data_IF_313325371937
#
_entry.id   IF_313325371937
#
_cell.length_a   1.000
_cell.length_b   1.000
_cell.length_c   1.000
_cell.angle_alpha   90.00
_cell.angle_beta   90.00
_cell.angle_gamma   90.00
#
_symmetry.space_group_name_H-M   'P 1'
#
loop_
_entity.id
_entity.type
_entity.pdbx_description
1 polymer ?
#
# COMPACT_ATOMS: atom_id res chain seq x y z
N UNK A 1 -15.33 -18.52 -7.86
CA UNK A 1 -15.85 -17.39 -8.18
C UNK A 1 -14.83 -16.71 -9.05
N UNK A 2 -15.19 -16.82 -10.31
CA UNK A 2 -14.20 -15.68 -11.09
C UNK A 2 -15.03 -14.83 -11.55
N UNK A 3 -13.99 -13.43 -10.88
CA UNK A 3 -14.33 -11.88 -10.93
C UNK A 3 -14.50 -11.49 -12.42
N UNK A 4 -15.18 -9.95 -12.71
CA UNK A 4 -15.21 -9.64 -13.35
C UNK A 4 -13.43 -9.12 -13.75
N UNK A 5 -12.76 -9.00 -13.06
CA UNK A 5 -11.51 -8.64 -12.89
C UNK A 5 -10.55 -9.82 -13.33
N UNK A 6 -10.90 -10.82 -12.93
CA UNK A 6 -10.39 -12.08 -13.49
C UNK A 6 -10.51 -12.03 -15.00
N UNK A 7 -11.31 -12.25 -15.62
CA UNK A 7 -11.46 -12.03 -16.84
C UNK A 7 -10.89 -11.27 -17.68
N UNK A 8 -10.82 -9.99 -16.75
CA UNK A 8 -9.86 -8.68 -18.12
C UNK A 8 -8.58 -8.47 -17.64
N UNK A 9 -8.38 -8.79 -16.88
CA UNK A 9 -6.90 -9.26 -16.07
C UNK A 9 -5.97 -10.60 -15.51
N UNK A 10 -6.36 -11.29 -16.26
CA UNK A 10 -6.33 -12.94 -15.40
C UNK A 10 -4.76 -12.85 -14.92
N UNK A 11 -4.74 -13.49 -13.81
CA UNK A 11 -3.47 -13.83 -13.27
C UNK A 11 -3.55 -15.17 -13.40
N UNK A 12 -2.69 -16.22 -14.16
CA UNK A 12 -2.47 -17.40 -14.23
C UNK A 12 -3.43 -18.40 -14.77
N UNK A 13 -4.92 -17.65 -14.87
CA UNK A 13 -5.80 -18.59 -15.37
C UNK A 13 -6.09 -18.38 -16.43
N UNK A 14 -6.87 -19.93 -17.23
CA UNK A 14 -7.52 -19.75 -18.48
C UNK A 14 -8.48 -18.85 -18.68
N UNK A 15 -8.24 -18.34 -19.49
CA UNK A 15 -9.78 -17.56 -20.54
C UNK A 15 -11.02 -17.58 -20.10
N UNK A 16 -11.59 -16.79 -19.67
CA UNK A 16 -13.06 -16.66 -20.06
C UNK A 16 -13.63 -15.71 -20.79
N UNK A 17 -12.67 -14.61 -21.67
CA UNK A 17 -13.18 -13.99 -22.78
C UNK A 17 -13.42 -14.67 -24.06
N UNK A 18 -13.11 -15.61 -23.98
CA UNK A 18 -13.07 -15.96 -25.76
C UNK A 18 -11.93 -15.92 -26.72
N UNK A 19 -10.78 -14.98 -25.64
CA UNK A 19 -9.66 -14.51 -26.43
C UNK A 19 -8.85 -15.69 -26.34
N UNK A 20 -7.56 -15.39 -26.96
CA UNK A 20 -6.67 -16.52 -27.55
C UNK A 20 -5.54 -15.58 -26.28
N UNK A 21 -4.63 -16.61 -25.90
CA UNK A 21 -2.81 -16.13 -25.67
C UNK A 21 -2.67 -14.49 -26.24
N UNK A 22 -2.75 -14.81 -27.05
CA UNK A 22 -1.69 -14.05 -27.97
C UNK A 22 -2.56 -13.06 -28.39
N UNK A 23 -4.17 -12.84 -28.15
CA UNK A 23 -4.88 -11.37 -28.53
C UNK A 23 -5.10 -11.12 -27.21
N UNK A 24 -4.72 -11.55 -26.03
CA UNK A 24 -4.92 -11.12 -24.80
C UNK A 24 -3.08 -10.11 -24.30
N UNK A 25 -1.91 -11.00 -24.85
CA UNK A 25 -0.83 -10.52 -24.73
C UNK A 25 -0.46 -9.26 -25.46
N UNK A 26 -1.05 -8.88 -26.69
CA UNK A 26 -1.38 -8.05 -27.80
C UNK A 26 -1.85 -6.59 -26.76
N UNK A 27 -3.24 -6.95 -26.70
CA UNK A 27 -3.87 -5.95 -25.87
C UNK A 27 -3.67 -5.24 -25.15
N UNK A 28 -2.67 -6.27 -23.63
CA UNK A 28 -2.16 -5.76 -22.67
C UNK A 28 -0.92 -4.87 -22.74
N UNK A 29 -0.27 -5.42 -24.22
CA UNK A 29 0.90 -4.96 -24.49
C UNK A 29 0.62 -3.21 -24.87
N UNK A 30 -0.51 -2.78 -25.73
CA UNK A 30 -1.24 -1.73 -25.64
C UNK A 30 -1.71 -0.94 -24.78
N UNK A 31 -2.16 -1.90 -23.68
CA UNK A 31 -2.88 -0.98 -22.64
C UNK A 31 -1.73 -0.51 -21.25
N UNK A 32 -0.58 -0.81 -21.78
CA UNK A 32 0.48 -0.85 -21.05
C UNK A 32 0.74 0.69 -20.95
N UNK A 33 1.09 1.42 -19.44
CA UNK A 33 1.69 2.74 -19.47
C UNK A 33 2.99 2.65 -19.47
N UNK A 34 3.87 3.01 -19.82
CA UNK A 34 5.48 3.57 -20.26
C UNK A 34 5.82 4.95 -19.01
N UNK A 35 5.88 4.54 -17.82
CA UNK A 35 6.75 5.52 -17.43
C UNK A 35 7.98 6.13 -17.92
N UNK A 36 8.47 7.26 -18.14
CA UNK A 36 9.19 8.04 -18.81
C UNK A 36 10.20 9.00 -17.63
N UNK A 37 9.80 8.76 -16.98
CA UNK A 37 10.86 9.40 -15.65
C UNK A 37 11.67 8.55 -14.77
N UNK A 38 12.73 8.34 -15.06
CA UNK A 38 13.85 7.04 -14.97
C UNK A 38 13.60 6.88 -12.78
N UNK A 39 13.45 8.19 -11.98
CA UNK A 39 13.35 7.83 -10.77
C UNK A 39 11.90 7.81 -10.61
N UNK A 40 10.84 8.40 -11.05
CA UNK A 40 9.56 7.42 -10.33
C UNK A 40 9.34 5.99 -11.21
N UNK A 41 10.02 5.29 -12.08
CA UNK A 41 10.45 4.35 -12.61
C UNK A 41 10.65 3.19 -11.39
N UNK A 42 12.28 4.20 -10.72
CA UNK A 42 12.52 3.00 -9.70
C UNK A 42 11.86 2.92 -8.59
N UNK A 43 11.19 4.06 -8.45
CA UNK A 43 10.04 4.04 -7.47
C UNK A 43 8.63 3.40 -7.36
N UNK A 44 8.11 3.00 -8.86
CA UNK A 44 7.24 1.96 -8.74
C UNK A 44 7.68 0.44 -9.11
N UNK A 45 8.76 0.47 -10.08
CA UNK A 45 9.10 -0.73 -10.34
C UNK A 45 10.44 -1.47 -10.04
N UNK A 46 10.80 -2.83 -10.36
CA UNK A 46 11.87 -3.40 -9.95
C UNK A 46 13.17 -2.51 -10.35
N UNK A 47 12.99 -1.63 -11.22
CA UNK A 47 14.07 -0.50 -11.80
C UNK A 47 15.06 -1.53 -12.59
N UNK A 48 14.01 -2.30 -13.70
CA UNK A 48 14.72 -2.46 -14.82
C UNK A 48 14.68 -2.09 -16.24
N UNK A 49 15.94 -2.21 -16.81
CA UNK A 49 15.57 -1.31 -18.22
C UNK A 49 16.49 0.13 -18.12
N UNK A 50 16.76 0.47 -17.07
CA UNK A 50 17.23 1.74 -16.93
C UNK A 50 18.65 1.66 -17.03
N UNK A 51 19.24 2.20 -18.31
CA UNK A 51 20.54 2.42 -18.38
C UNK A 51 21.68 2.89 -17.51
N UNK A 52 21.29 4.22 -17.14
CA UNK A 52 21.71 4.43 -15.72
C UNK A 52 20.95 4.51 -14.41
N UNK A 53 21.60 4.43 -13.73
CA UNK A 53 20.82 4.78 -12.43
C UNK A 53 21.23 6.14 -11.65
N UNK A 54 20.35 6.71 -11.62
CA UNK A 54 20.76 8.38 -11.52
C UNK A 54 20.71 8.11 -10.36
N UNK A 55 20.27 7.73 -9.11
CA UNK A 55 20.05 7.72 -7.82
C UNK A 55 20.00 6.38 -7.38
N UNK A 56 20.77 6.24 -6.37
CA UNK A 56 21.72 4.85 -5.81
C UNK A 56 20.50 3.59 -5.05
N UNK A 57 19.16 4.03 -5.56
CA UNK A 57 18.73 3.39 -5.14
C UNK A 57 18.91 1.34 -5.46
N UNK A 58 19.68 0.92 -4.70
CA UNK A 58 20.45 -0.40 -4.84
C UNK A 58 18.89 -1.11 -4.29
N UNK A 59 19.28 -2.49 -4.09
CA UNK A 59 18.44 -3.81 -3.78
C UNK A 59 18.20 -3.57 -2.60
N UNK A 60 18.31 -3.40 -1.34
CA UNK A 60 18.22 -2.50 -0.22
C UNK A 60 17.36 -1.12 0.40
N UNK A 61 17.95 -0.37 -0.80
CA UNK A 61 16.48 1.34 -0.98
C UNK A 61 15.87 1.15 -2.07
N UNK A 62 15.23 -0.26 -2.37
CA UNK A 62 14.39 0.07 -3.88
C UNK A 62 12.97 0.68 -3.29
N UNK A 63 12.36 0.67 -4.71
CA UNK A 63 10.87 0.99 -4.82
C UNK A 63 10.06 0.17 -4.00
N UNK A 64 8.62 1.01 -4.32
CA UNK A 64 7.36 0.04 -3.51
C UNK A 64 7.65 -1.78 -3.87
N UNK A 65 8.58 -1.92 -5.18
CA UNK A 65 8.77 -3.69 -5.13
C UNK A 65 9.93 -4.27 -4.72
N UNK A 66 10.94 -2.84 -3.82
CA UNK A 66 12.12 -3.84 -3.87
C UNK A 66 12.14 -3.49 -2.10
N UNK A 67 11.37 -4.22 -1.01
CA UNK A 67 11.63 -3.80 0.06
C UNK A 67 11.08 -2.76 0.95
N UNK A 68 10.57 -1.90 -0.18
CA UNK A 68 9.63 -0.29 0.21
C UNK A 68 10.43 0.28 1.06
N UNK A 69 11.74 0.41 0.87
CA UNK A 69 12.68 1.38 0.97
C UNK A 69 13.23 3.10 0.29
N UNK A 70 13.67 3.72 0.16
CA UNK A 70 13.81 4.76 -0.02
C UNK A 70 13.41 5.10 -1.08
N UNK A 71 13.26 4.54 -2.45
CA UNK A 71 12.01 4.78 -3.57
C UNK A 71 10.42 4.60 -3.14
N UNK A 72 9.95 4.00 -2.17
CA UNK A 72 8.69 3.77 -1.64
C UNK A 72 8.16 5.08 -0.86
N UNK A 73 9.38 5.76 -0.19
CA UNK A 73 9.44 6.78 0.73
C UNK A 73 9.26 8.35 -0.22
N UNK A 74 9.73 8.26 -1.29
CA UNK A 74 9.60 9.54 -2.44
C UNK A 74 8.57 8.98 -3.29
N UNK A 75 8.36 8.01 -3.92
CA UNK A 75 6.68 7.54 -4.11
C UNK A 75 5.43 8.03 -3.25
N UNK A 76 5.27 7.72 -2.02
CA UNK A 76 4.43 8.14 -1.23
C UNK A 76 4.68 9.88 -1.31
N UNK A 77 5.58 10.56 -1.26
CA UNK A 77 5.90 12.22 -1.35
C UNK A 77 5.26 12.62 -2.34
N UNK A 78 5.79 11.94 -3.73
CA UNK A 78 4.98 12.36 -5.02
C UNK A 78 3.58 12.22 -4.77
N UNK A 79 2.82 10.98 -4.47
CA UNK A 79 1.80 10.20 -4.51
C UNK A 79 0.79 11.72 -3.66
N UNK A 80 1.40 11.78 -2.01
CA UNK A 80 0.91 12.55 -1.77
C UNK A 80 0.07 14.05 -1.68
N UNK A 81 1.33 14.58 -3.09
CA UNK A 81 0.70 15.57 -3.63
C UNK A 81 0.16 15.93 -4.57
N UNK A 82 -0.05 14.47 -5.78
CA UNK A 82 -1.09 14.21 -6.58
C UNK A 82 -2.59 14.21 -6.03
N UNK A 83 -2.33 13.48 -4.60
CA UNK A 83 -3.89 13.13 -3.92
C UNK A 83 -4.10 14.34 -3.32
N UNK A 84 -4.15 15.78 -3.62
CA UNK A 84 -3.70 16.31 -2.43
C UNK A 84 -4.63 16.22 -1.04
N UNK A 85 -5.79 15.57 -0.88
CA UNK A 85 -6.88 14.93 0.11
C UNK A 85 -6.10 14.14 1.33
N UNK A 86 -5.09 13.23 0.64
CA UNK A 86 -4.19 12.44 1.17
C UNK A 86 -3.38 13.02 2.01
N UNK A 87 -3.87 13.66 3.36
CA UNK A 87 -3.26 14.59 4.35
C UNK A 87 -3.39 12.81 5.68
N UNK A 88 -1.98 12.19 5.18
CA UNK A 88 -1.62 11.68 6.82
C UNK A 88 -1.27 12.34 8.06
N UNK A 89 -1.34 12.46 9.01
CA UNK A 89 -1.19 13.66 9.82
C UNK A 89 0.24 13.56 10.19
N UNK A 90 1.03 14.80 10.27
CA UNK A 90 2.28 15.17 10.29
C UNK A 90 3.40 14.51 10.86
N UNK A 91 2.59 13.48 11.82
CA UNK A 91 3.57 12.45 12.61
C UNK A 91 3.00 10.67 12.26
N UNK A 92 2.18 10.74 10.66
CA UNK A 92 2.05 9.45 10.75
C UNK A 92 2.70 9.69 9.65
N UNK A 93 4.33 9.18 9.68
CA UNK A 93 5.52 8.49 9.16
C UNK A 93 4.79 7.82 8.86
N UNK A 94 5.12 7.47 7.62
CA UNK A 94 4.77 5.80 7.02
C UNK A 94 5.59 4.62 7.58
N UNK A 95 5.58 3.88 8.28
CA UNK A 95 6.13 2.71 9.06
C UNK A 95 7.26 2.40 8.16
N UNK A 96 7.32 2.32 7.15
CA UNK A 96 8.34 2.16 5.95
C UNK A 96 9.82 3.02 6.31
N UNK A 97 8.96 4.66 6.28
CA UNK A 97 10.05 5.47 6.57
C UNK A 97 10.63 5.44 7.79
N UNK A 98 10.06 5.73 9.36
CA UNK A 98 10.34 5.49 10.18
C UNK A 98 11.41 4.29 10.74
N UNK A 99 11.06 2.89 9.87
CA UNK A 99 12.30 1.97 9.63
C UNK A 99 14.03 2.41 9.32
N UNK A 100 13.55 3.36 8.56
CA UNK A 100 14.58 3.29 8.06
C UNK A 100 15.56 4.23 8.42
N UNK A 101 17.44 3.76 8.07
CA UNK A 101 17.87 4.41 8.87
C UNK A 101 18.36 5.68 8.97
N UNK A 102 19.35 6.54 9.75
CA UNK A 102 19.40 7.85 9.38
C UNK A 102 20.44 8.12 8.00
N UNK A 103 21.05 7.33 7.98
CA UNK A 103 21.80 7.25 6.41
C UNK A 103 20.35 7.30 5.50
N UNK A 104 19.35 6.58 5.35
CA UNK A 104 18.88 6.18 3.94
C UNK A 104 17.60 7.77 4.64
N UNK A 105 17.40 7.71 5.83
CA UNK A 105 16.45 9.40 5.77
C UNK A 105 17.11 10.43 5.22
N UNK A 106 18.52 10.61 5.06
CA UNK A 106 19.31 11.31 4.82
C UNK A 106 19.30 11.17 3.04
N UNK A 107 19.73 10.77 2.68
CA UNK A 107 19.56 10.03 1.18
C UNK A 107 18.46 10.51 0.33
N UNK A 108 17.28 9.66 1.12
CA UNK A 108 15.62 10.66 0.64
C UNK A 108 15.75 11.91 0.60
N UNK A 109 16.27 12.35 1.45
CA UNK A 109 16.25 14.27 1.53
C UNK A 109 16.95 14.93 0.75
N UNK A 110 18.62 13.99 0.43
CA UNK A 110 19.28 14.35 -0.70
C UNK A 110 18.81 14.31 -1.97
N UNK A 111 18.19 13.19 -2.39
CA UNK A 111 17.38 12.96 -3.66
C UNK A 111 16.57 14.18 -3.90
N UNK A 112 15.66 14.28 -2.97
CA UNK A 112 14.30 15.44 -3.04
C UNK A 112 14.69 16.84 -3.17
N UNK A 113 16.01 17.34 -2.08
CA UNK A 113 16.85 18.20 -2.37
C UNK A 113 17.62 18.67 -3.82
N UNK A 114 18.12 17.70 -4.38
CA UNK A 114 18.23 18.02 -6.08
C UNK A 114 17.97 17.88 -7.02
N UNK A 115 16.56 17.62 -6.52
CA UNK A 115 15.36 17.69 -8.04
C UNK A 115 14.85 19.17 -8.15
N UNK A 116 15.18 19.77 -8.82
CA UNK A 116 14.83 21.61 -9.02
C UNK A 116 12.94 21.15 -9.21
N UNK A 117 12.55 22.27 -9.03
CA UNK A 117 11.00 22.60 -9.08
C UNK A 117 10.04 21.91 -10.45
N UNK A 118 10.80 22.52 -11.82
CA UNK A 118 10.68 21.75 -12.61
C UNK A 118 10.35 19.75 -13.19
N UNK A 119 11.74 19.08 -12.70
CA UNK A 119 11.55 18.02 -12.22
C UNK A 119 10.93 17.44 -11.17
N UNK A 120 10.41 17.98 -10.28
CA UNK A 120 8.94 17.90 -9.66
C UNK A 120 7.68 17.36 -10.26
N UNK A 121 6.98 18.73 -10.49
CA UNK A 121 6.55 19.12 -11.31
C UNK A 121 5.92 18.20 -12.73
N UNK A 122 6.84 17.66 -13.27
CA UNK A 122 7.32 16.33 -14.38
C UNK A 122 7.05 15.37 -13.32
N UNK A 123 7.48 15.03 -12.34
CA UNK A 123 7.35 13.79 -11.97
C UNK A 123 6.02 13.77 -11.21
N UNK A 124 5.38 14.92 -11.01
CA UNK A 124 3.73 14.93 -10.27
C UNK A 124 2.64 14.75 -11.39
N UNK A 125 3.19 15.42 -12.54
CA UNK A 125 1.80 15.35 -14.03
C UNK A 125 1.77 13.36 -14.46
N UNK A 126 3.13 13.32 -14.86
CA UNK A 126 3.61 11.75 -15.26
C UNK A 126 2.43 11.09 -14.09
N UNK A 127 2.69 11.14 -13.07
CA UNK A 127 2.04 10.23 -11.73
C UNK A 127 0.24 10.43 -11.73
N UNK A 128 0.35 11.84 -12.28
CA UNK A 128 -1.59 11.54 -12.81
C UNK A 128 -1.81 11.37 -13.58
N UNK A 129 -1.04 11.29 -14.50
CA UNK A 129 -1.29 10.51 -15.62
C UNK A 129 -1.26 9.04 -15.63
N UNK A 130 -0.57 8.88 -14.98
CA UNK A 130 -0.67 7.01 -14.81
C UNK A 130 -1.91 6.62 -13.72
N UNK A 131 -1.95 7.15 -13.20
CA UNK A 131 -3.57 7.25 -12.26
C UNK A 131 -4.87 7.78 -13.08
N UNK A 132 -4.75 7.88 -13.94
CA UNK A 132 -6.15 8.59 -14.76
C UNK A 132 -5.88 7.27 -15.88
N UNK A 133 -4.88 7.02 -16.57
CA UNK A 133 -4.55 5.85 -17.21
C UNK A 133 -5.15 4.81 -16.90
N UNK A 134 -4.78 4.40 -14.94
CA UNK A 134 -5.28 2.72 -14.32
C UNK A 134 -6.70 3.10 -14.01
N UNK A 135 -7.39 4.24 -14.05
CA UNK A 135 -9.04 4.48 -13.96
C UNK A 135 -9.81 4.67 -15.10
N UNK A 136 -9.07 5.06 -16.67
CA UNK A 136 -10.06 4.77 -17.55
C UNK A 136 -9.84 3.31 -17.77
N UNK A 137 -8.60 2.26 -17.42
CA UNK A 137 -9.12 1.31 -17.77
C UNK A 137 -10.08 0.24 -17.14
N UNK A 138 -9.80 0.50 -16.07
CA UNK A 138 -10.57 0.17 -14.84
C UNK A 138 -12.29 0.46 -15.62
N UNK A 139 -12.43 1.48 -15.65
CA UNK A 139 -13.77 2.28 -15.22
C UNK A 139 -14.59 2.23 -16.88
N UNK A 140 -13.97 1.75 -18.15
CA UNK A 140 -13.97 1.63 -19.30
C UNK A 140 -14.45 0.54 -19.22
N UNK A 141 -14.63 -0.47 -18.32
CA UNK A 141 -14.87 -1.93 -18.17
C UNK A 141 -16.33 -2.28 -17.42
N UNK A 142 -16.75 -0.74 -16.74
CA UNK A 142 -17.78 -1.25 -16.12
C UNK A 142 -17.74 -1.33 -14.91
N UNK A 143 -16.56 -1.39 -14.16
CA UNK A 143 -16.25 -2.27 -13.01
C UNK A 143 -16.68 -1.57 -11.73
N UNK A 144 -17.25 -1.73 -10.85
CA UNK A 144 -18.23 -0.91 -10.16
C UNK A 144 -17.15 -1.07 -8.90
N UNK A 145 -16.41 -2.79 -8.34
CA UNK A 145 -16.15 -2.95 -7.34
C UNK A 145 -14.86 -3.70 -8.01
N UNK A 146 -13.55 -4.00 -7.20
CA UNK A 146 -12.90 -4.68 -7.20
C UNK A 146 -12.73 -5.76 -5.67
N UNK A 147 -12.34 -7.33 -6.23
CA UNK A 147 -12.43 -7.93 -4.69
C UNK A 147 -11.05 -8.38 -4.43
N UNK A 148 -10.52 -8.06 -3.57
CA UNK A 148 -8.44 -8.37 -3.71
C UNK A 148 -8.45 -9.41 -2.41
N UNK A 149 -7.61 -9.79 -2.75
CA UNK A 149 -6.83 -11.14 -1.37
C UNK A 149 -5.67 -10.81 -1.14
N UNK A 150 -4.90 -11.23 -0.06
CA UNK A 150 -3.79 -11.34 0.54
C UNK A 150 -3.64 -12.46 1.67
N UNK A 151 -2.36 -13.00 1.18
CA UNK A 151 -2.05 -13.91 2.29
C UNK A 151 -0.95 -13.71 3.03
N UNK A 152 -0.77 -14.20 4.69
CA UNK A 152 0.11 -13.04 5.37
C UNK A 152 0.46 -14.53 5.95
N UNK A 153 1.94 -14.51 5.68
CA UNK A 153 2.31 -15.36 6.39
C UNK A 153 2.89 -15.94 8.23
N UNK A 154 3.03 -16.15 8.33
CA UNK A 154 3.43 -16.67 9.98
C UNK A 154 4.77 -16.97 9.97
N UNK A 155 5.90 -16.26 10.91
CA UNK A 155 7.29 -17.00 11.65
C UNK A 155 7.85 -16.49 12.62
N UNK A 156 8.53 -16.93 12.72
CA UNK A 156 9.04 -16.67 14.13
C UNK A 156 9.61 -14.76 15.00
N UNK A 157 10.31 -14.65 13.39
CA UNK A 157 10.88 -13.17 13.41
C UNK A 157 9.13 -12.64 12.92
N UNK A 158 8.53 -13.02 12.49
CA UNK A 158 7.05 -12.18 12.15
C UNK A 158 6.02 -13.03 12.07
N UNK A 159 5.41 -12.43 13.46
CA UNK A 159 4.08 -13.36 13.90
C UNK A 159 2.91 -12.38 13.45
N UNK A 160 2.70 -11.72 12.15
CA UNK A 160 1.46 -10.94 11.65
C UNK A 160 0.40 -11.68 11.99
N UNK A 161 0.07 -13.31 10.75
CA UNK A 161 -0.50 -13.58 11.28
C UNK A 161 -1.37 -13.87 12.77
N UNK A 162 -0.53 -14.28 13.57
CA UNK A 162 -1.15 -15.09 14.55
C UNK A 162 -1.33 -13.68 15.48
N UNK A 163 -0.84 -12.24 15.21
CA UNK A 163 -1.44 -11.00 15.57
C UNK A 163 -2.99 -10.79 15.05
N UNK A 164 -3.00 -11.07 13.96
CA UNK A 164 -4.28 -10.59 12.99
C UNK A 164 -5.35 -11.46 14.19
N UNK A 165 -4.98 -13.05 14.20
CA UNK A 165 -6.00 -13.73 14.54
C UNK A 165 -6.52 -13.25 15.78
N UNK A 166 -5.43 -13.29 17.04
CA UNK A 166 -5.20 -12.73 18.24
C UNK A 166 -6.66 -11.36 18.56
N UNK A 167 -6.37 -10.73 17.39
CA UNK A 167 -7.25 -9.51 17.39
C UNK A 167 -8.51 -10.05 17.04
N UNK A 168 -9.04 -10.67 15.79
CA UNK A 168 -10.27 -11.29 15.74
C UNK A 168 -10.73 -11.97 16.66
N UNK A 169 -9.89 -12.79 17.67
CA UNK A 169 -10.96 -13.49 18.74
C UNK A 169 -11.44 -12.48 19.69
N UNK A 170 -10.16 -10.98 20.22
CA UNK A 170 -10.74 -10.41 21.05
C UNK A 170 -11.90 -9.64 20.56
N UNK A 171 -12.15 -8.47 19.49
CA UNK A 171 -13.36 -8.37 18.64
C UNK A 171 -14.10 -9.16 18.78
N UNK A 172 -14.12 -10.71 18.35
CA UNK A 172 -15.30 -11.20 18.42
C UNK A 172 -16.18 -11.80 20.04
N UNK A 173 -14.81 -11.36 21.19
CA UNK A 173 -15.65 -11.48 22.42
C UNK A 173 -16.08 -10.52 23.22
N UNK A 174 -15.46 -9.72 22.65
CA UNK A 174 -16.11 -7.96 22.86
C UNK A 174 -17.46 -7.49 22.05
N UNK A 175 -17.91 -8.87 21.04
CA UNK A 175 -18.56 -8.84 20.16
C UNK A 175 -18.92 -7.37 19.45
N UNK A 176 -17.66 -7.12 18.84
CA UNK A 176 -17.40 -6.40 17.40
C UNK A 176 -17.28 -6.78 16.60
N UNK A 177 -17.93 -6.50 15.30
CA UNK A 177 -17.70 -7.42 13.48
C UNK A 177 -16.56 -7.07 12.84
N UNK A 178 -15.44 -6.26 13.48
CA UNK A 178 -14.88 -5.27 12.53
C UNK A 178 -13.25 -5.32 13.73
N UNK A 179 -12.19 -5.25 12.85
CA UNK A 179 -10.70 -4.86 13.58
C UNK A 179 -10.46 -3.87 12.63
N UNK A 180 -9.44 -2.84 13.40
CA UNK A 180 -9.01 -1.73 13.09
C UNK A 180 -7.74 -2.70 11.91
N UNK A 181 -6.86 -2.45 10.92
CA UNK A 181 -5.86 -2.70 10.37
C UNK A 181 -4.92 -2.30 9.61
N UNK A 182 -3.59 -2.14 9.76
CA UNK A 182 -2.53 -1.36 9.21
C UNK A 182 -2.46 -1.31 7.56
N UNK A 183 -2.75 -0.28 6.83
CA UNK A 183 -3.15 -0.79 5.59
C UNK A 183 -1.61 -0.72 4.97
N UNK A 184 -0.37 -0.61 5.08
CA UNK A 184 0.78 -0.92 4.87
C UNK A 184 0.48 -2.58 4.57
N UNK A 185 -0.08 -3.26 5.54
CA UNK A 185 -0.63 -5.04 5.35
C UNK A 185 -0.80 -5.18 3.89
N UNK A 186 -1.72 -4.06 3.72
CA UNK A 186 -2.95 -4.52 2.88
C UNK A 186 -2.47 -3.14 1.19
N UNK A 187 -1.58 -2.52 1.03
CA UNK A 187 -1.56 -1.94 -0.02
C UNK A 187 -0.53 -2.04 -1.25
N UNK A 188 -0.80 -3.72 -1.40
CA UNK A 188 -0.20 -4.50 -2.30
C UNK A 188 -1.08 -5.83 -2.62
N UNK A 189 -2.14 -6.73 -3.40
CA UNK A 189 -2.75 -7.80 -3.25
C UNK A 189 -2.51 -8.21 -4.46
N UNK A 190 -2.73 -9.62 -4.36
CA UNK A 190 -3.09 -10.24 -5.74
C UNK A 190 -3.99 -10.65 -5.89
N UNK A 191 -5.47 -11.04 -6.94
CA UNK A 191 -6.22 -11.27 -6.76
C UNK A 191 -6.78 -13.06 -6.65
N UNK A 192 -5.51 -13.76 -6.14
CA UNK A 192 -5.90 -14.91 -5.51
C UNK A 192 -4.97 -14.83 -3.59
N UNK A 193 -4.23 -13.60 -3.65
CA UNK A 193 -3.42 -13.11 -2.54
C UNK A 193 -1.74 -13.84 -2.85
N UNK A 194 -1.48 -13.97 -3.84
CA UNK A 194 -0.11 -14.77 -3.75
C UNK A 194 -0.04 -16.02 -2.46
N UNK A 195 0.78 -16.44 -2.75
CA UNK A 195 1.34 -17.65 -1.32
C UNK A 195 0.57 -18.39 -1.19
N UNK A 196 0.10 -19.40 -1.46
CA UNK A 196 -0.89 -20.04 -1.41
C UNK A 196 -0.82 -21.12 -0.32
N UNK A 197 0.78 -21.28 0.82
CA UNK A 197 1.07 -21.94 1.79
C UNK A 197 0.79 -20.89 2.81
N UNK A 198 0.66 -19.55 3.07
CA UNK A 198 0.53 -18.89 4.07
C UNK A 198 -0.86 -19.11 4.80
N UNK A 199 -0.80 -18.93 5.97
CA UNK A 199 -1.76 -19.37 6.81
C UNK A 199 -2.82 -18.89 6.91
N UNK A 200 -2.97 -17.42 6.39
CA UNK A 200 -4.11 -16.57 6.62
C UNK A 200 -4.53 -16.04 5.26
N UNK A 201 -5.57 -15.86 4.96
CA UNK A 201 -5.77 -14.91 3.57
C UNK A 201 -7.17 -13.60 4.07
N UNK A 202 -6.92 -12.47 3.74
CA UNK A 202 -7.62 -11.44 4.04
C UNK A 202 -8.26 -11.37 3.03
N UNK A 203 -8.97 -10.90 2.39
CA UNK A 203 -9.93 -10.53 1.03
C UNK A 203 -11.33 -9.61 1.70
N UNK A 204 -10.86 -8.28 0.54
CA UNK A 204 -11.63 -7.12 0.57
C UNK A 204 -11.97 -6.63 -0.70
N UNK A 205 -13.59 -5.91 -0.99
CA UNK A 205 -14.01 -5.44 -2.16
C UNK A 205 -14.10 -3.86 -1.61
N UNK A 206 -12.95 -3.85 -3.03
CA UNK A 206 -12.59 -1.90 -2.69
C UNK A 206 -12.80 -0.78 -3.88
N UNK A 207 -13.05 0.16 -3.94
CA UNK A 207 -13.88 0.97 -4.69
C UNK A 207 -12.42 1.12 -6.15
N UNK A 208 -12.98 1.24 -7.14
CA UNK A 208 -11.97 1.66 -8.34
C UNK A 208 -11.37 2.36 -8.29
N UNK A 209 -11.87 3.50 -7.98
CA UNK A 209 -11.04 5.03 -7.56
C UNK A 209 -9.93 4.80 -6.66
N UNK A 210 -9.68 3.97 -5.62
CA UNK A 210 -9.00 3.43 -4.63
C UNK A 210 -7.41 3.14 -5.29
N UNK A 211 -7.19 2.59 -6.66
CA UNK A 211 -6.18 1.60 -7.39
C UNK A 211 -5.72 2.57 -7.99
N UNK A 212 -4.33 2.64 -7.23
CA UNK A 212 -3.06 3.35 -7.99
C UNK A 212 -2.83 2.88 -9.45
N UNK A 213 -2.54 1.38 -9.60
CA UNK A 213 -1.69 1.03 -10.81
C UNK A 213 -2.20 -0.67 -10.42
N UNK A 214 -1.79 -1.24 -11.34
CA UNK A 214 -1.78 -2.85 -11.44
C UNK A 214 -1.00 -3.23 -12.23
N UNK A 215 -0.12 -4.54 -11.48
CA UNK A 215 1.03 -5.22 -12.67
C UNK A 215 0.63 -5.29 -13.79
N UNK A 216 -0.66 -5.22 -14.54
CA UNK A 216 -0.82 -5.56 -16.07
C UNK A 216 -0.66 -4.12 -16.69
N UNK A 217 -0.72 -3.09 -16.35
CA UNK A 217 -1.12 -1.80 -16.70
C UNK A 217 0.64 -1.09 -16.69
N UNK A 218 1.43 -1.87 -16.19
CA UNK A 218 2.76 -1.41 -16.18
C UNK A 218 3.99 -1.84 -16.91
N UNK A 219 4.27 -0.88 -18.14
CA UNK A 219 5.49 -1.51 -18.83
C UNK A 219 6.65 -1.75 -18.44
N UNK A 220 7.22 -3.01 -18.87
CA UNK A 220 8.71 -3.10 -18.42
C UNK A 220 9.68 -2.29 -19.64
N UNK A 221 10.75 -1.47 -19.38
CA UNK A 221 11.47 -1.03 -19.91
C UNK A 221 12.68 -1.63 -20.94
N UNK A 222 13.01 -2.69 -19.95
CA UNK A 222 14.06 -3.70 -20.63
C UNK A 222 13.58 -4.58 -21.46
N UNK A 223 11.91 -5.13 -21.32
CA UNK A 223 11.62 -6.16 -22.32
C UNK A 223 9.74 -6.31 -21.79
N UNK A 224 9.54 -5.39 -23.10
CA UNK A 224 7.53 -5.59 -23.13
C UNK A 224 7.17 -7.04 -22.61
N UNK A 225 7.90 -8.03 -22.82
CA UNK A 225 7.62 -9.63 -22.64
C UNK A 225 7.82 -9.47 -20.64
N UNK A 226 8.55 -9.26 -20.13
CA UNK A 226 8.52 -9.13 -18.97
C UNK A 226 8.29 -8.30 -17.88
N UNK A 227 8.24 -8.60 -16.33
CA UNK A 227 7.25 -7.81 -15.66
C UNK A 227 8.13 -6.74 -14.78
N UNK A 228 7.29 -5.57 -14.96
CA UNK A 228 8.02 -4.29 -14.57
C UNK A 228 8.34 -4.08 -12.80
N UNK A 229 6.80 -4.91 -12.43
CA UNK A 229 6.27 -5.17 -11.01
C UNK A 229 6.13 -6.15 -10.73
N UNK A 230 5.84 -7.11 -9.46
CA UNK A 230 4.94 -8.55 -9.25
C UNK A 230 4.19 -8.59 -9.77
N UNK A 231 3.65 -9.87 -10.31
CA UNK A 231 2.32 -10.16 -11.12
C UNK A 231 1.35 -10.39 -10.11
N UNK A 232 0.43 -9.65 -11.15
CA UNK A 232 -1.02 -9.80 -10.27
C UNK A 232 -1.08 -8.36 -9.33
N UNK A 233 -0.38 -8.48 -9.07
CA UNK A 233 0.23 -6.83 -7.85
C UNK A 233 -0.93 -5.64 -8.02
N UNK A 234 -1.83 -5.49 -7.62
CA UNK A 234 -2.60 -4.35 -7.31
C UNK A 234 -2.17 -3.14 -6.21
N UNK A 235 -1.60 -2.02 -6.68
CA UNK A 235 -1.99 -0.87 -5.70
C UNK A 235 -2.86 0.04 -5.39
N UNK A 236 -3.21 -0.20 -3.77
CA UNK A 236 -4.21 0.50 -3.38
C UNK A 236 -3.89 1.95 -2.54
N UNK A 237 -4.47 2.76 -2.79
CA UNK A 237 -4.07 3.80 -2.37
C UNK A 237 -5.16 3.89 -1.08
N UNK A 238 -4.06 4.19 0.27
CA UNK A 238 -4.86 4.55 1.04
C UNK A 238 -5.43 5.97 1.69
N UNK A 239 -6.43 5.84 1.76
CA UNK A 239 -7.40 7.58 2.36
C UNK A 239 -7.10 7.37 3.51
N UNK A 240 -7.04 6.68 4.61
CA UNK A 240 -6.81 7.13 5.77
C UNK A 240 -5.73 7.68 6.53
N UNK A 241 -6.64 9.03 7.01
CA UNK A 241 -5.57 10.28 7.90
C UNK A 241 -4.61 9.55 9.04
N UNK A 242 -5.11 7.83 9.42
CA UNK A 242 -4.61 7.25 10.50
C UNK A 242 -2.98 6.03 9.82
N UNK A 243 -3.46 6.02 8.97
CA UNK A 243 -3.05 4.96 8.20
C UNK A 243 -3.94 3.52 8.46
N UNK A 244 -4.89 3.76 8.95
CA UNK A 244 -5.45 2.44 9.76
C UNK A 244 -6.99 2.38 8.80
N UNK A 245 -7.21 1.12 8.62
CA UNK A 245 -8.90 0.87 8.16
C UNK A 245 -9.21 -0.06 8.72
N UNK A 246 -10.96 -0.07 8.35
CA UNK A 246 -11.74 -1.37 9.39
C UNK A 246 -11.91 -2.11 8.44
N UNK A 247 -11.64 -3.42 8.71
CA UNK A 247 -11.97 -4.60 8.36
C UNK A 247 -12.87 -5.37 8.82
N UNK A 248 -14.38 -5.99 8.24
CA UNK A 248 -15.47 -7.30 8.75
C UNK A 248 -14.29 -8.00 9.36
N UNK A 249 -14.86 -8.74 10.42
CA UNK A 249 -14.03 -10.15 10.71
C UNK A 249 -14.39 -11.36 9.28
N UNK A 250 -15.41 -11.13 9.26
CA UNK A 250 -15.74 -12.28 7.98
C UNK A 250 -14.67 -11.98 6.57
N UNK A 251 -14.07 -10.58 6.94
CA UNK A 251 -12.99 -10.86 5.45
C UNK A 251 -11.51 -11.28 5.70
N UNK A 252 -12.02 -11.84 7.27
CA UNK A 252 -10.40 -13.21 7.52
C UNK A 252 -11.02 -14.31 6.72
N UNK A 253 -9.98 -15.30 6.36
CA UNK A 253 -9.94 -16.64 6.32
C UNK A 253 -8.91 -17.06 6.79
N UNK A 254 -8.77 -17.92 8.04
CA UNK A 254 -7.71 -18.91 8.73
C UNK A 254 -7.77 -19.94 9.16
N UNK A 255 -7.30 -21.60 8.69
CA UNK A 255 -7.49 -22.40 9.64
C UNK A 255 -7.01 -22.41 11.18
N UNK A 256 -7.80 -22.83 12.33
CA UNK A 256 -8.06 -22.59 13.27
C UNK A 256 -7.49 -24.00 13.87
N UNK A 257 -7.11 -24.78 13.25
CA UNK A 257 -6.85 -26.79 13.77
C UNK A 257 -5.00 -25.91 13.41
N UNK A 258 -4.58 -25.39 13.21
CA UNK A 258 -3.28 -25.06 12.07
C UNK A 258 -2.65 -24.03 13.37
N UNK A 259 -3.76 -23.40 14.20
CA UNK A 259 -3.65 -22.28 15.41
C UNK A 259 -4.03 -22.84 16.47
N UNK A 260 -4.49 -24.39 16.70
CA UNK A 260 -4.71 -24.37 18.39
C UNK A 260 -3.88 -24.35 19.65
N UNK A 261 -2.05 -24.38 19.27
CA UNK A 261 -1.52 -24.01 20.40
C UNK A 261 -1.50 -22.31 21.00
N UNK A 262 -2.18 -21.70 19.74
CA UNK A 262 -2.35 -20.35 20.18
C UNK A 262 -3.74 -20.21 20.67
N UNK A 263 -4.78 -20.76 20.74
CA UNK A 263 -6.17 -20.69 20.71
C UNK A 263 -6.17 -21.21 22.36
N UNK A 264 -5.37 -22.07 22.78
CA UNK A 264 -5.00 -22.82 24.14
C UNK A 264 -4.43 -21.95 24.93
N UNK A 265 -3.28 -20.77 24.18
CA UNK A 265 -2.86 -19.75 24.96
C UNK A 265 -3.30 -18.64 25.31
N UNK A 266 -4.74 -18.08 24.47
CA UNK A 266 -5.49 -17.00 24.60
C UNK A 266 -6.35 -17.72 25.92
N UNK A 267 -6.90 -18.94 25.70
CA UNK A 267 -7.76 -19.18 26.30
C UNK A 267 -8.03 -19.37 27.67
N UNK A 268 -6.85 -19.42 28.26
CA UNK A 268 -6.11 -19.64 29.67
C UNK A 268 -5.67 -18.94 30.38
N UNK A 269 -5.48 -17.65 29.91
CA UNK A 269 -5.54 -16.37 31.06
C UNK A 269 -6.14 -15.19 30.35
N UNK A 270 -7.46 -14.30 30.61
CA UNK A 270 -7.57 -13.16 30.50
C UNK A 270 -6.28 -12.09 30.40
N UNK A 271 -5.68 -11.98 31.40
CA UNK A 271 -4.73 -11.12 31.56
C UNK A 271 -3.44 -11.45 30.08
N UNK A 272 -3.22 -12.58 29.79
CA UNK A 272 -2.45 -12.90 28.67
C UNK A 272 -2.88 -12.69 27.16
N UNK A 273 -3.95 -12.49 27.29
CA UNK A 273 -4.94 -12.50 26.07
C UNK A 273 -4.39 -10.73 25.94
N UNK A 274 -4.43 -10.12 27.02
CA UNK A 274 -4.72 -8.13 26.73
C UNK A 274 -3.45 -7.48 27.15
N UNK A 275 -2.46 -8.27 27.59
CA UNK A 275 -1.24 -8.12 27.47
C UNK A 275 -0.53 -8.52 26.01
N UNK A 276 -0.69 -9.82 25.34
CA UNK A 276 -0.65 -10.14 23.71
C UNK A 276 -1.42 -9.13 22.49
N UNK A 277 -2.33 -8.60 23.12
CA UNK A 277 -3.40 -8.03 22.31
C UNK A 277 -2.39 -6.50 22.28
N UNK A 278 -1.71 -5.94 23.16
CA UNK A 278 -0.94 -4.61 23.06
C UNK A 278 0.26 -4.27 22.32
N UNK A 279 1.06 -5.86 21.90
CA UNK A 279 1.78 -6.10 21.04
C UNK A 279 1.35 -6.21 19.61
N UNK A 280 -0.35 -6.52 19.85
CA UNK A 280 -0.24 -6.39 18.30
C UNK A 280 -1.01 -5.71 17.78
N UNK A 281 -1.46 -4.56 18.92
CA UNK A 281 -2.04 -3.34 18.09
C UNK A 281 -1.81 -2.98 16.69
N UNK A 282 -2.25 -2.13 16.05
CA UNK A 282 -2.02 -1.25 15.10
C UNK A 282 -1.51 -0.40 15.38
N UNK A 283 0.11 0.13 15.24
CA UNK A 283 0.19 1.49 16.00
C UNK A 283 -0.73 2.69 15.70
N UNK A 284 -1.13 2.81 16.34
CA UNK A 284 -1.95 4.14 16.07
C UNK A 284 -0.72 5.21 16.56
N UNK A 285 -0.88 6.19 15.67
CA UNK A 285 0.42 7.27 15.72
C UNK A 285 -0.53 8.31 16.49
N UNK A 286 -0.41 8.53 17.69
CA UNK A 286 -0.69 9.38 18.62
C UNK A 286 -1.72 10.53 18.51
N UNK A 287 -3.01 10.74 18.97
CA UNK A 287 -3.45 11.95 18.67
C UNK A 287 -3.31 13.47 18.86
N UNK A 288 -2.58 12.90 19.72
CA UNK A 288 -1.80 14.14 20.47
C UNK A 288 -0.16 14.60 20.29
N UNK A 289 0.69 15.25 19.02
CA UNK A 289 1.69 15.62 19.04
C UNK A 289 1.81 16.67 18.78
N UNK A 290 3.26 17.14 18.85
CA UNK A 290 3.72 18.60 18.48
C UNK A 290 3.81 18.40 16.91
N UNK A 291 3.94 19.73 16.34
CA UNK A 291 4.49 19.78 14.97
C UNK A 291 6.00 20.15 15.40
N UNK A 292 6.76 19.33 14.53
CA UNK A 292 8.51 19.62 14.56
C UNK A 292 8.36 20.93 13.51
N UNK A 293 9.31 21.86 14.20
CA UNK A 293 9.13 22.93 12.91
C UNK A 293 10.22 22.49 11.19
N UNK A 294 10.62 21.72 11.42
CA UNK A 294 12.20 21.05 10.54
C UNK A 294 11.10 20.13 9.05
N UNK A 295 9.68 20.30 9.08
CA UNK A 295 8.50 20.48 7.60
C UNK A 295 8.68 21.81 7.27
N UNK A 296 9.49 21.64 5.88
CA UNK A 296 9.40 23.26 5.36
C UNK A 296 8.14 23.40 4.57
N UNK A 297 7.77 22.63 3.67
CA UNK A 297 6.97 22.54 2.73
C UNK A 297 4.84 23.01 3.61
N UNK A 298 5.27 22.96 4.95
CA UNK A 298 4.01 23.77 5.14
C UNK A 298 4.54 25.18 6.00
N UNK A 299 3.99 26.02 5.01
CA UNK A 299 4.77 27.63 4.74
C UNK A 299 4.56 27.94 6.31
N UNK A 300 5.71 28.70 6.35
CA UNK A 300 6.12 29.61 7.93
C UNK A 300 4.78 29.32 8.98
N UNK A 301 4.61 27.97 9.48
CA UNK A 301 4.08 28.66 11.02
C UNK A 301 5.13 28.25 11.95
N UNK A 302 5.34 29.06 12.85
CA UNK A 302 6.46 29.69 13.75
C UNK A 302 6.62 28.74 14.48
N UNK A 303 7.99 28.76 15.27
CA UNK A 303 8.70 27.84 15.98
C UNK A 303 8.07 27.25 17.14
N UNK A 304 7.01 27.25 17.10
CA UNK A 304 6.12 27.15 18.74
C UNK A 304 5.50 25.60 18.45
N UNK A 305 6.23 24.20 19.29
CA UNK A 305 4.95 23.27 18.80
C UNK A 305 3.64 23.69 19.73
N UNK A 306 2.49 23.37 18.90
CA UNK A 306 1.62 23.68 19.41
C UNK A 306 0.84 22.09 19.41
N UNK A 307 -0.27 22.19 20.33
CA UNK A 307 -0.96 20.92 20.88
C UNK A 307 -2.53 20.83 20.72
N UNK A 308 -2.42 20.56 19.10
CA UNK A 308 -4.08 20.37 18.83
C UNK A 308 -4.70 19.35 18.74
N UNK A 309 -5.72 19.17 19.15
CA UNK A 309 -6.85 17.33 18.60
C UNK A 309 -6.68 17.56 17.47
N UNK A 310 -6.18 17.03 16.57
CA UNK A 310 -6.35 16.90 15.45
C UNK A 310 -7.59 16.40 14.68
N UNK A 311 -8.69 15.48 15.32
CA UNK A 311 -9.77 15.45 14.72
C UNK A 311 -10.72 16.65 14.70
N UNK A 312 -10.33 17.26 15.83
CA UNK A 312 -11.03 18.64 15.60
C UNK A 312 -10.80 19.82 14.05
N UNK A 313 -9.29 19.76 13.91
CA UNK A 313 -8.70 20.57 13.01
C UNK A 313 -9.16 19.64 11.05
N UNK A 314 -9.46 18.28 11.37
CA UNK A 314 -9.94 17.64 10.22
C UNK A 314 -11.70 18.07 10.29
N UNK A 315 -12.38 17.93 11.14
CA UNK A 315 -13.42 18.22 11.09
C UNK A 315 -14.03 20.17 10.39
N UNK A 316 -12.74 20.71 10.41
CA UNK A 316 -12.67 22.34 10.54
C UNK A 316 -12.40 22.29 9.02
N UNK A 317 -11.01 21.42 8.63
CA UNK A 317 -10.91 21.94 7.01
C UNK A 317 -12.43 20.87 6.05
N UNK A 318 -13.01 19.92 6.50
CA UNK A 318 -13.95 19.71 5.89
C UNK A 318 -15.11 20.63 5.51
N UNK A 319 -15.28 21.60 6.71
CA UNK A 319 -16.49 23.00 6.27
C UNK A 319 -15.97 23.99 5.63
N UNK A 320 -14.93 23.74 5.25
CA UNK A 320 -14.31 25.31 4.53
C UNK A 320 -14.45 25.05 3.00
N UNK A 321 -14.51 24.19 2.09
CA UNK A 321 -14.71 23.79 0.91
C UNK A 321 -16.25 23.21 0.82
#
# INVERSE_FOLDING_TARGET
>A
MITKQDELWPWCRNFQTGETDNQFKERIKKERYDIKNDLLYECITYGEGLTKRQFPLHRSSGGFMKGKGIGYVLLVFFARRVFQDIYRYPMCEDRNFSKLSNKDKMLALKILSSLSKPQIDSILAELTELYNHTQRNILDQNITNITLARRIKNSDDNKYAECMIRRIEIASSEKKDVIDVEMDTLNSYGDDGGYPHFPMKITQTIHPKTIFYCSNLIRNRANDNDKAVESGEWVVINDSPTGIIQLPISSFQYDCENFESLRNRCSKNPTSIIRGYRDCEPIYLSESAFIRPEYPCLGKVGKVPMKIRLKALWNAFKRGY
#
